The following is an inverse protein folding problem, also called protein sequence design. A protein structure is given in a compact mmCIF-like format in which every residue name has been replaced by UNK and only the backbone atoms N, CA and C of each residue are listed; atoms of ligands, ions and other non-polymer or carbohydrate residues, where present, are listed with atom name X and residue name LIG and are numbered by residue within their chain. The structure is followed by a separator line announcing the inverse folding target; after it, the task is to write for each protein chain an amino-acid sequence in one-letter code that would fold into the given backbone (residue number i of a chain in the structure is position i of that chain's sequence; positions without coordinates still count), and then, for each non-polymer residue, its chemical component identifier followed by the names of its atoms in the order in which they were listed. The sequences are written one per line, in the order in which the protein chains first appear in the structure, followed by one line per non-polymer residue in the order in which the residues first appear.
data_IF_597097386800
#
_entry.id   IF_597097386800
#
_cell.length_a   1.000
_cell.length_b   1.000
_cell.length_c   1.000
_cell.angle_alpha   90.00
_cell.angle_beta   90.00
_cell.angle_gamma   90.00
#
_symmetry.space_group_name_H-M   'P 1'
#
loop_
_entity.id
_entity.type
_entity.pdbx_description
1 polymer ?
#
# COMPACT_ATOMS: atom_id res chain seq x y z
N UNK A 1 -3.89 5.09 40.06
CA UNK A 1 -5.03 5.28 39.64
C UNK A 1 -4.75 6.73 38.43
N UNK A 2 -5.46 6.36 37.61
CA UNK A 2 -5.28 7.53 36.21
C UNK A 2 -7.40 8.58 36.52
N UNK A 3 -6.71 9.54 35.77
CA UNK A 3 -7.40 10.65 35.10
C UNK A 3 -7.15 11.06 33.70
N UNK A 4 -8.25 11.04 33.18
CA UNK A 4 -8.32 11.58 31.55
C UNK A 4 -8.95 12.98 31.80
N UNK A 5 -8.51 13.32 31.19
CA UNK A 5 -9.01 14.95 30.31
C UNK A 5 -8.93 15.20 28.87
N UNK A 6 -10.32 15.85 28.78
CA UNK A 6 -11.13 16.21 27.43
C UNK A 6 -10.82 17.71 27.28
N UNK A 7 -9.71 18.08 26.63
CA UNK A 7 -9.59 19.55 26.34
C UNK A 7 -8.68 19.55 25.08
N UNK A 8 -8.21 21.24 24.59
CA UNK A 8 -7.36 21.39 24.11
C UNK A 8 -6.08 21.80 24.96
N UNK A 9 -4.98 21.21 24.37
CA UNK A 9 -3.48 22.10 25.41
C UNK A 9 -3.43 23.41 24.33
N UNK A 10 -3.40 24.62 25.14
CA UNK A 10 -2.80 26.03 25.29
C UNK A 10 -1.48 26.20 25.14
N UNK A 11 -0.82 25.64 26.41
CA UNK A 11 0.87 25.51 26.01
C UNK A 11 1.37 24.53 27.03
N UNK A 12 3.07 24.44 26.95
CA UNK A 12 3.24 23.90 27.89
C UNK A 12 3.67 24.62 29.19
N UNK A 13 4.20 24.66 30.29
CA UNK A 13 4.45 25.23 31.23
C UNK A 13 5.66 24.58 31.81
N UNK A 14 6.49 25.16 33.15
CA UNK A 14 7.38 24.74 33.88
C UNK A 14 7.46 23.30 34.43
N UNK A 15 5.87 23.79 35.22
CA UNK A 15 5.35 22.30 35.79
C UNK A 15 4.50 21.46 35.33
N UNK A 16 4.13 21.30 33.88
CA UNK A 16 2.98 20.48 33.28
C UNK A 16 2.47 21.27 32.31
N UNK A 17 1.20 21.05 31.90
CA UNK A 17 0.30 21.30 30.45
C UNK A 17 -0.72 22.56 31.05
N UNK A 18 -0.86 23.73 30.58
CA UNK A 18 -1.92 24.71 30.45
C UNK A 18 -3.09 24.14 29.31
N UNK A 19 -4.32 23.73 30.02
CA UNK A 19 -5.34 23.21 28.97
C UNK A 19 -6.39 25.23 28.53
N UNK A 20 -6.98 25.34 27.68
CA UNK A 20 -7.65 26.47 27.37
C UNK A 20 -8.56 26.56 27.90
N UNK A 21 -9.21 25.19 28.71
CA UNK A 21 -10.43 26.19 29.57
C UNK A 21 -9.72 26.56 30.96
N UNK A 22 -8.32 27.07 30.97
CA UNK A 22 -7.66 27.31 32.63
C UNK A 22 -7.60 26.19 33.50
N UNK A 23 -7.80 25.41 32.64
CA UNK A 23 -7.08 24.16 33.79
C UNK A 23 -5.72 23.88 33.47
N UNK A 24 -5.17 23.65 34.47
CA UNK A 24 -3.26 23.44 34.46
C UNK A 24 -3.51 21.75 34.95
N UNK A 25 -2.33 21.35 34.34
CA UNK A 25 -2.35 19.95 34.57
C UNK A 25 -0.54 19.29 35.22
N UNK A 26 -1.01 19.47 36.26
CA UNK A 26 1.21 19.12 36.88
C UNK A 26 1.55 17.83 36.62
N UNK A 27 2.98 17.84 35.75
CA UNK A 27 3.42 16.46 35.31
C UNK A 27 4.97 16.62 35.24
N UNK A 28 5.52 16.20 35.83
CA UNK A 28 6.87 16.25 36.31
C UNK A 28 7.83 15.57 34.69
N UNK A 29 6.57 14.52 34.20
CA UNK A 29 7.20 14.03 33.09
C UNK A 29 6.15 13.88 32.10
N UNK A 30 6.55 14.29 30.79
CA UNK A 30 5.55 14.55 29.31
C UNK A 30 5.78 13.24 28.23
N UNK A 31 5.06 12.43 28.12
CA UNK A 31 5.17 11.48 26.99
C UNK A 31 4.39 11.81 25.79
N UNK A 32 4.94 11.95 24.67
CA UNK A 32 4.21 12.77 23.68
C UNK A 32 3.41 11.08 22.76
N UNK A 33 2.67 10.36 23.41
CA UNK A 33 1.69 10.00 22.04
C UNK A 33 1.26 10.24 21.05
N UNK A 34 1.35 11.67 19.95
CA UNK A 34 0.85 12.64 18.85
C UNK A 34 0.79 11.77 17.40
N UNK A 35 1.08 10.19 17.69
CA UNK A 35 1.19 9.36 16.31
C UNK A 35 2.26 9.53 15.80
N UNK A 36 2.26 9.50 14.20
CA UNK A 36 3.34 9.61 13.17
C UNK A 36 2.80 10.29 12.21
N UNK A 37 4.18 10.65 11.30
CA UNK A 37 3.60 10.95 9.45
C UNK A 37 3.95 10.33 8.88
N UNK A 38 3.24 9.62 7.66
CA UNK A 38 3.20 8.51 6.77
C UNK A 38 4.02 9.28 5.94
N UNK A 39 5.11 8.33 5.30
CA UNK A 39 5.96 8.49 4.31
C UNK A 39 5.42 7.03 3.53
N UNK A 40 4.94 7.80 2.31
CA UNK A 40 5.00 6.65 1.47
C UNK A 40 6.34 6.68 0.65
N UNK A 41 6.98 5.12 0.20
CA UNK A 41 7.69 4.90 -0.37
C UNK A 41 9.23 5.03 0.86
N UNK A 42 8.63 5.39 1.57
CA UNK A 42 9.81 5.53 2.77
C UNK A 42 10.57 7.06 2.58
N UNK A 43 9.61 7.74 2.18
CA UNK A 43 9.89 9.50 2.10
C UNK A 43 10.86 9.57 0.71
N UNK A 44 11.20 8.60 -0.56
CA UNK A 44 11.73 8.98 -0.83
C UNK A 44 11.05 9.18 -2.77
N UNK A 45 11.19 10.20 -3.22
CA UNK A 45 10.60 10.61 -4.47
C UNK A 45 11.09 10.20 -5.67
N UNK A 46 10.00 9.10 -6.18
CA UNK A 46 10.16 8.30 -7.14
C UNK A 46 10.13 8.90 -8.45
N UNK A 47 10.92 8.74 -9.18
CA UNK A 47 10.71 9.54 -10.79
C UNK A 47 10.42 8.52 -11.89
N UNK A 48 9.97 8.79 -13.23
CA UNK A 48 9.57 8.06 -13.97
C UNK A 48 10.19 8.71 -15.12
N UNK A 49 10.79 8.76 -16.06
CA UNK A 49 11.71 9.51 -17.28
C UNK A 49 11.83 10.77 -17.00
N UNK A 50 12.16 10.85 -15.83
CA UNK A 50 12.52 12.53 -14.65
C UNK A 50 10.95 12.95 -14.12
N UNK A 51 10.14 12.51 -14.57
CA UNK A 51 8.91 12.95 -13.63
C UNK A 51 8.43 12.61 -12.42
N UNK A 52 7.89 13.08 -11.45
CA UNK A 52 7.74 12.53 -10.41
C UNK A 52 6.57 12.57 -10.33
N UNK A 53 6.36 10.62 -9.78
CA UNK A 53 5.26 9.71 -9.15
C UNK A 53 4.49 10.38 -7.81
N UNK A 54 3.53 10.44 -8.21
CA UNK A 54 2.28 11.03 -7.46
C UNK A 54 1.78 9.72 -7.03
N UNK A 55 1.96 8.80 -5.54
CA UNK A 55 0.84 7.97 -5.29
C UNK A 55 -0.24 7.88 -5.40
N UNK A 56 -0.82 9.21 -4.80
CA UNK A 56 -2.00 9.15 -4.74
C UNK A 56 -3.10 9.56 -6.43
N UNK A 57 -2.17 9.52 -7.71
CA UNK A 57 -2.68 9.05 -8.93
C UNK A 57 -2.77 7.52 -9.27
N UNK A 58 -2.65 6.49 -8.29
CA UNK A 58 -2.33 5.32 -8.23
C UNK A 58 -3.48 4.84 -8.00
N UNK A 59 -3.50 3.54 -8.08
CA UNK A 59 -3.97 2.50 -7.35
C UNK A 59 -2.99 1.21 -6.88
N UNK A 60 -3.40 0.14 -6.24
CA UNK A 60 -2.40 -1.17 -6.23
C UNK A 60 -3.37 -2.54 -6.71
N UNK A 61 -3.33 -2.83 -7.65
CA UNK A 61 -2.82 -4.13 -8.41
C UNK A 61 -2.83 -5.31 -7.22
N UNK A 62 -4.28 -6.18 -6.85
CA UNK A 62 -4.26 -7.36 -5.88
C UNK A 62 -3.26 -6.45 -4.41
N UNK A 63 -3.27 -5.52 -4.46
CA UNK A 63 -2.75 -5.05 -3.29
C UNK A 63 -1.36 -4.52 -2.82
N UNK A 64 -0.90 -4.71 -4.19
CA UNK A 64 0.60 -5.07 -4.01
C UNK A 64 1.07 -4.08 -5.46
N UNK A 65 0.83 -4.03 -6.81
CA UNK A 65 1.67 -3.39 -7.99
C UNK A 65 0.90 -2.53 -7.71
N UNK A 66 2.10 -1.11 -7.61
CA UNK A 66 1.12 0.29 -8.06
C UNK A 66 0.77 0.45 -9.87
N UNK A 67 -0.02 0.62 -9.70
CA UNK A 67 -0.55 1.07 -11.54
C UNK A 67 0.25 1.57 -11.90
N UNK A 68 0.46 1.49 -13.42
CA UNK A 68 0.56 2.51 -14.66
C UNK A 68 2.49 2.39 -13.99
N UNK A 69 2.63 1.91 -13.31
CA UNK A 69 4.41 2.45 -12.60
C UNK A 69 4.69 0.92 -13.17
N UNK A 70 6.18 0.77 -13.50
CA UNK A 70 6.92 -0.23 -13.94
C UNK A 70 7.69 -0.92 -12.60
N UNK A 71 7.43 -1.80 -12.76
CA UNK A 71 8.16 -2.93 -11.48
C UNK A 71 8.18 -2.26 -10.33
N UNK A 72 7.24 -1.70 -10.16
CA UNK A 72 7.04 -0.91 -8.65
C UNK A 72 5.68 -1.88 -7.82
N UNK A 73 6.11 -2.43 -6.22
CA UNK A 73 5.46 -2.44 -5.65
C UNK A 73 5.53 -1.51 -4.50
N UNK A 74 4.03 -1.71 -3.58
CA UNK A 74 3.57 -0.75 -2.51
C UNK A 74 2.97 -2.15 -1.83
N UNK A 75 3.61 -2.49 -0.42
CA UNK A 75 3.05 -3.31 0.32
C UNK A 75 2.83 -2.97 1.93
N UNK A 76 0.93 -2.51 1.60
CA UNK A 76 0.47 -2.04 3.06
C UNK A 76 -0.23 -3.17 3.67
N UNK A 77 0.43 -3.16 5.16
CA UNK A 77 -0.30 -4.17 6.37
C UNK A 77 -1.53 -4.32 6.58
N UNK A 78 -2.07 -5.20 7.03
CA UNK A 78 -3.90 -5.14 7.25
C UNK A 78 -3.81 -4.33 8.28
N UNK A 79 -5.07 -3.45 8.10
CA UNK A 79 -5.09 -2.41 9.50
C UNK A 79 -6.28 -3.14 10.70
N UNK A 80 -6.45 -4.42 10.54
CA UNK A 80 -7.17 -5.10 11.94
C UNK A 80 -6.35 -6.73 11.89
N UNK A 81 -4.94 -6.70 11.54
CA UNK A 81 -3.94 -7.91 11.81
C UNK A 81 -2.76 -7.33 11.52
N UNK A 82 -2.01 -8.52 12.00
CA UNK A 82 -0.74 -8.41 11.85
C UNK A 82 0.11 -8.03 10.25
N UNK A 83 0.88 -6.76 10.18
CA UNK A 83 1.21 -6.51 9.04
C UNK A 83 2.14 -7.83 8.67
N UNK A 84 2.87 -8.39 9.50
CA UNK A 84 3.93 -9.19 8.67
C UNK A 84 3.01 -10.57 7.63
N UNK A 85 1.88 -10.43 8.40
CA UNK A 85 1.00 -11.50 7.69
C UNK A 85 0.74 -10.75 5.82
N UNK A 86 0.26 -9.80 5.89
CA UNK A 86 0.53 -9.33 4.21
C UNK A 86 1.66 -9.12 3.65
N UNK A 87 2.82 -8.99 4.28
CA UNK A 87 4.10 -9.39 4.10
C UNK A 87 4.40 -10.23 3.22
N UNK A 88 4.02 -11.60 3.80
CA UNK A 88 4.58 -13.28 3.81
C UNK A 88 3.68 -12.97 2.47
N UNK A 89 2.35 -12.67 2.38
CA UNK A 89 1.15 -12.93 0.84
C UNK A 89 1.73 -12.55 0.12
N UNK A 90 2.41 -11.34 0.28
CA UNK A 90 2.85 -10.16 -0.86
C UNK A 90 4.01 -11.05 -1.41
N UNK A 91 5.23 -11.02 -0.58
CA UNK A 91 6.45 -11.59 -0.80
C UNK A 91 6.47 -13.06 -1.49
N UNK A 92 5.59 -14.19 -1.10
CA UNK A 92 5.23 -15.21 -2.23
C UNK A 92 5.16 -14.83 -3.36
N UNK A 93 3.81 -13.19 -3.86
CA UNK A 93 3.28 -13.27 -4.89
C UNK A 93 4.29 -12.37 -6.08
N UNK A 94 5.07 -11.52 -5.54
CA UNK A 94 5.99 -10.80 -6.06
C UNK A 94 7.07 -12.23 -5.99
N UNK A 95 7.72 -12.83 -5.73
CA UNK A 95 8.46 -14.28 -5.65
C UNK A 95 8.10 -15.02 -6.80
N UNK A 96 7.14 -15.47 -6.69
CA UNK A 96 6.76 -16.02 -8.25
C UNK A 96 6.12 -15.06 -9.12
N UNK A 97 5.95 -13.91 -9.32
CA UNK A 97 5.93 -13.12 -10.24
C UNK A 97 7.56 -12.97 -10.89
N UNK A 98 8.31 -12.53 -9.93
CA UNK A 98 9.73 -12.52 -10.48
C UNK A 98 10.52 -13.98 -11.19
N UNK A 99 10.34 -14.83 -10.71
CA UNK A 99 10.11 -16.23 -11.35
C UNK A 99 9.52 -16.65 -12.55
N UNK A 100 8.18 -16.03 -12.69
CA UNK A 100 7.62 -16.23 -14.05
C UNK A 100 8.33 -14.91 -14.70
N UNK A 101 8.42 -14.14 -14.57
CA UNK A 101 9.52 -12.91 -15.39
C UNK A 101 11.04 -13.50 -15.90
N UNK A 102 11.63 -13.99 -14.90
CA UNK A 102 13.08 -14.53 -15.27
C UNK A 102 13.12 -15.26 -16.94
N UNK A 103 11.64 -17.13 -16.43
CA UNK A 103 11.30 -17.83 -17.25
C UNK A 103 11.05 -17.29 -18.50
N UNK A 104 10.44 -15.97 -18.82
CA UNK A 104 10.25 -16.03 -19.91
C UNK A 104 11.12 -14.20 -20.49
N UNK A 105 12.40 -14.24 -20.05
CA UNK A 105 13.28 -13.22 -19.90
C UNK A 105 12.11 -11.70 -19.89
N UNK A 106 11.11 -11.40 -19.41
CA UNK A 106 10.71 -10.23 -19.10
C UNK A 106 11.37 -9.64 -18.08
N UNK A 107 11.78 -7.87 -18.78
CA UNK A 107 12.13 -7.01 -17.35
C UNK A 107 11.40 -6.11 -17.01
N UNK A 108 10.47 -5.94 -17.62
CA UNK A 108 9.22 -4.76 -17.51
C UNK A 108 7.85 -5.61 -17.25
N UNK A 109 7.07 -5.63 -16.40
CA UNK A 109 5.71 -5.48 -15.74
C UNK A 109 5.20 -4.59 -15.12
N UNK A 110 4.21 -4.08 -15.94
CA UNK A 110 3.16 -2.91 -15.57
C UNK A 110 1.81 -3.29 -15.63
N UNK A 111 0.87 -2.94 -14.23
CA UNK A 111 -0.21 -3.34 -13.83
C UNK A 111 -0.75 -1.85 -14.22
N UNK A 112 -1.71 -2.20 -15.87
CA UNK A 112 -2.22 -0.61 -16.23
C UNK A 112 -3.52 -0.98 -15.81
N UNK A 113 -4.19 0.72 -15.65
CA UNK A 113 -5.19 0.54 -15.11
C UNK A 113 -5.83 2.13 -15.98
N UNK A 114 -7.16 1.94 -16.07
CA UNK A 114 -7.79 3.05 -16.16
C UNK A 114 -8.07 4.15 -15.41
N UNK A 115 -7.87 5.17 -15.53
CA UNK A 115 -8.15 6.30 -14.12
C UNK A 115 -9.77 6.54 -14.09
N UNK A 116 -10.62 6.18 -14.84
CA UNK A 116 -11.59 5.91 -14.45
C UNK A 116 -12.40 5.27 -12.80
N UNK A 117 -11.71 4.15 -12.95
CA UNK A 117 -11.53 3.06 -12.03
C UNK A 117 -10.95 3.83 -10.69
N UNK A 118 -10.40 4.92 -10.69
CA UNK A 118 -9.87 5.06 -9.25
C UNK A 118 -11.31 5.99 -8.23
N UNK A 119 -10.82 6.47 -6.84
CA UNK A 119 -11.95 6.52 -5.75
C UNK A 119 -11.09 7.76 -5.09
N UNK A 120 -11.62 8.26 -4.81
CA UNK A 120 -11.65 9.13 -3.66
C UNK A 120 -11.33 8.91 -2.32
N UNK A 121 -11.18 7.66 -2.27
CA UNK A 121 -11.03 6.69 -1.26
C UNK A 121 -9.91 6.17 -1.40
N UNK A 122 -8.91 6.06 0.13
CA UNK A 122 -7.29 5.96 0.13
C UNK A 122 -7.66 4.40 0.53
N UNK A 123 -6.55 3.54 0.00
CA UNK A 123 -6.18 2.10 0.69
C UNK A 123 -6.25 2.46 2.25
N UNK A 124 -6.21 3.11 2.99
CA UNK A 124 -6.25 3.14 4.81
C UNK A 124 -7.91 3.55 4.69
N UNK A 125 -9.06 3.82 3.98
CA UNK A 125 -9.74 4.69 4.21
C UNK A 125 -10.87 4.00 5.35
N UNK A 126 -10.53 3.11 5.73
CA UNK A 126 -11.33 2.47 6.99
C UNK A 126 -10.81 3.24 8.43
N UNK A 127 -9.47 3.70 8.72
CA UNK A 127 -8.97 4.28 9.94
C UNK A 127 -9.41 5.66 9.83
N UNK A 128 -9.93 6.37 11.01
CA UNK A 128 -10.85 7.57 11.47
C UNK A 128 -9.44 8.29 11.71
N UNK A 129 -8.38 7.86 11.75
CA UNK A 129 -7.29 8.25 12.88
C UNK A 129 -6.26 9.57 11.91
N UNK A 130 -5.95 10.78 12.85
CA UNK A 130 -5.24 12.06 12.43
C UNK A 130 -4.33 12.10 11.24
N UNK A 131 -3.47 10.92 11.52
CA UNK A 131 -2.24 11.02 10.74
C UNK A 131 -2.57 10.26 9.37
N UNK A 132 -3.69 9.38 9.09
CA UNK A 132 -3.88 8.95 7.71
C UNK A 132 -4.98 10.11 7.49
N UNK A 133 -5.61 10.77 7.69
CA UNK A 133 -5.70 11.52 6.93
C UNK A 133 -5.30 12.68 6.62
N UNK A 134 -4.23 13.24 7.23
CA UNK A 134 -3.23 14.31 6.89
C UNK A 134 -2.41 13.40 5.86
N UNK A 135 -2.18 12.27 5.75
CA UNK A 135 -1.61 11.34 4.43
C UNK A 135 -2.40 11.28 3.36
N UNK A 136 -3.40 11.54 3.49
CA UNK A 136 -4.58 11.10 2.01
C UNK A 136 -3.97 11.40 0.97
N UNK A 137 -3.66 12.70 0.65
CA UNK A 137 -3.50 13.11 -0.53
C UNK A 137 -1.37 12.61 -1.13
N UNK A 138 -0.93 11.81 -0.43
CA UNK A 138 0.14 10.70 -0.88
C UNK A 138 -0.44 9.73 -0.99
N UNK A 139 -1.45 8.90 -0.26
CA UNK A 139 -1.57 7.28 0.04
C UNK A 139 -1.80 7.25 -2.00
N UNK A 140 -2.18 5.96 -1.89
CA UNK A 140 -2.44 5.17 -2.78
C UNK A 140 -4.19 5.26 -2.57
N UNK A 141 -4.87 5.19 -3.71
CA UNK A 141 -6.55 5.28 -3.95
C UNK A 141 -6.96 3.69 -3.87
N UNK A 142 -8.23 3.75 -3.45
CA UNK A 142 -9.19 2.29 -4.18
C UNK A 142 -9.31 2.56 -5.56
N UNK A 143 -9.28 1.41 -5.84
CA UNK A 143 -10.48 1.36 -7.31
C UNK A 143 -11.90 0.84 -6.93
N UNK A 144 -12.67 0.66 -7.79
CA UNK A 144 -14.20 0.71 -7.80
C UNK A 144 -14.28 -0.85 -8.14
N UNK A 145 -13.49 -1.34 -8.42
CA UNK A 145 -13.31 -2.84 -8.67
C UNK A 145 -12.55 -3.66 -8.15
N UNK A 146 -12.23 -4.63 -7.69
CA UNK A 146 -11.50 -5.72 -8.09
C UNK A 146 -10.74 -5.46 -9.64
N UNK A 147 -9.47 -5.71 -9.34
CA UNK A 147 -8.56 -6.35 -8.66
C UNK A 147 -8.04 -4.91 -7.78
N UNK A 148 -8.30 -3.48 -8.05
CA UNK A 148 -8.23 -2.53 -7.55
C UNK A 148 -8.68 -2.31 -6.02
N UNK A 149 -9.30 -2.97 -5.25
CA UNK A 149 -9.78 -2.67 -4.00
C UNK A 149 -8.98 -3.51 -3.31
N UNK A 150 -8.55 -2.80 -2.36
CA UNK A 150 -7.71 -3.30 -1.13
C UNK A 150 -8.08 -4.06 -0.52
N UNK A 151 -7.78 -5.48 0.04
CA UNK A 151 -8.55 -6.10 0.94
C UNK A 151 -8.04 -5.87 2.55
N UNK A 152 -8.92 -5.84 3.36
CA UNK A 152 -7.93 -6.18 4.59
C UNK A 152 -8.18 -7.59 5.83
N UNK A 153 -8.80 -8.75 4.46
CA UNK A 153 -9.00 -9.81 4.74
C UNK A 153 -7.60 -11.08 4.65
N UNK A 154 -6.88 -11.70 5.39
CA UNK A 154 -6.17 -12.42 4.97
C UNK A 154 -6.36 -13.50 4.90
N UNK A 155 -7.27 -14.34 4.64
CA UNK A 155 -7.35 -15.39 4.32
C UNK A 155 -7.91 -15.36 2.85
N UNK A 156 -8.70 -14.42 2.44
CA UNK A 156 -8.89 -13.90 1.27
C UNK A 156 -8.27 -13.37 0.14
N UNK A 157 -6.94 -12.84 0.84
CA UNK A 157 -6.07 -12.34 -0.06
C UNK A 157 -4.83 -13.53 -0.12
N UNK A 158 -4.68 -14.01 0.63
CA UNK A 158 -3.81 -15.40 1.19
C UNK A 158 -4.16 -16.25 -0.44
N UNK A 159 -5.81 -16.81 0.06
CA UNK A 159 -6.09 -17.80 -1.75
C UNK A 159 -5.92 -17.21 -2.77
N UNK A 160 -6.22 -15.77 -3.13
CA UNK A 160 -6.63 -14.65 -4.18
C UNK A 160 -5.00 -14.74 -4.72
N UNK A 161 -4.11 -14.19 -3.86
CA UNK A 161 -2.64 -14.14 -4.35
C UNK A 161 -1.61 -15.54 -4.95
N UNK A 162 -2.28 -16.73 -3.56
CA UNK A 162 -1.81 -17.76 -4.09
C UNK A 162 -1.96 -18.46 -5.59
N UNK A 163 -3.61 -18.66 -5.63
CA UNK A 163 -3.80 -18.98 -7.12
C UNK A 163 -4.03 -18.31 -8.03
N UNK A 164 -3.20 -17.03 -8.06
CA UNK A 164 -3.06 -16.29 -9.20
C UNK A 164 -2.22 -16.27 -10.12
N UNK A 165 -2.55 -15.97 -11.78
CA UNK A 165 -2.03 -16.18 -12.82
C UNK A 165 -1.79 -14.85 -13.00
N UNK A 166 -0.40 -14.55 -13.77
CA UNK A 166 0.50 -13.55 -14.01
C UNK A 166 -0.15 -13.52 -15.70
N UNK A 167 -1.26 -14.07 -16.36
CA UNK A 167 -1.73 -14.26 -17.29
C UNK A 167 -2.94 -13.47 -17.60
N UNK A 168 -2.67 -12.31 -17.66
CA UNK A 168 -4.23 -11.72 -17.49
C UNK A 168 -4.01 -10.28 -18.18
N UNK A 169 -5.41 -9.64 -18.71
CA UNK A 169 -5.46 -8.57 -19.20
C UNK A 169 -5.09 -6.91 -18.86
N UNK A 170 -4.69 -7.48 -17.38
CA UNK A 170 -4.00 -6.34 -16.91
C UNK A 170 -2.74 -5.83 -16.76
N UNK A 171 -1.78 -7.12 -15.93
CA UNK A 171 -0.58 -7.26 -16.36
C UNK A 171 -0.07 -7.05 -17.57
N UNK A 172 0.67 -5.80 -18.13
CA UNK A 172 1.45 -6.30 -19.44
C UNK A 172 3.11 -6.27 -19.15
N UNK A 173 3.59 -7.14 -19.68
CA UNK A 173 4.75 -7.67 -19.67
C UNK A 173 5.80 -7.09 -21.30
N UNK A 174 6.98 -6.38 -20.83
CA UNK A 174 7.31 -5.47 -22.37
C UNK A 174 8.28 -7.35 -23.07
N UNK A 175 7.34 -7.48 -24.11
CA UNK A 175 7.31 -8.52 -24.80
C UNK A 175 8.88 -9.39 -25.67
N UNK A 176 9.40 -10.22 -24.70
CA UNK A 176 9.97 -11.27 -25.65
C UNK A 176 8.87 -12.68 -25.82
N UNK A 177 7.64 -12.53 -26.34
CA UNK A 177 7.28 -13.97 -26.62
C UNK A 177 7.97 -15.14 -26.75
N UNK A 178 8.25 -16.11 -25.65
CA UNK A 178 9.38 -17.03 -26.18
C UNK A 178 8.60 -17.82 -27.31
N UNK A 179 9.05 -18.27 -28.56
CA UNK A 179 8.39 -19.30 -29.18
C UNK A 179 7.82 -20.37 -28.21
N UNK A 180 6.58 -20.75 -28.79
CA UNK A 180 5.91 -21.82 -28.01
C UNK A 180 6.63 -23.14 -28.35
N UNK A 181 7.51 -23.63 -27.45
CA UNK A 181 8.32 -24.92 -27.56
C UNK A 181 7.12 -25.99 -28.25
N UNK A 182 7.73 -25.98 -29.73
CA UNK A 182 6.86 -26.99 -30.42
C UNK A 182 6.97 -28.56 -29.19
N UNK A 183 5.79 -29.09 -29.08
CA UNK A 183 5.71 -30.30 -28.29
C UNK A 183 5.61 -31.46 -29.39
N UNK A 184 7.02 -31.57 -29.50
CA UNK A 184 7.23 -33.29 -30.35
C UNK A 184 6.42 -34.08 -30.21
N UNK A 185 5.16 -34.23 -31.07
CA UNK A 185 4.10 -35.43 -30.84
C UNK A 185 5.13 -36.49 -31.10
N UNK A 186 5.88 -37.10 -29.98
CA UNK A 186 6.26 -38.50 -30.25
C UNK A 186 4.96 -39.46 -30.68
N UNK A 187 4.87 -40.08 -31.72
CA UNK A 187 4.06 -41.61 -32.07
C UNK A 187 5.15 -42.29 -32.03
N UNK A 188 4.87 -42.82 -31.02
CA UNK A 188 5.62 -44.65 -31.39
C UNK A 188 5.28 -45.57 -30.08
#
# INVERSE_FOLDING_TARGET
KASIETDQIEKFTETGIQLKSGKHLDADIIVSATGLNIQILGGIQATIDGQPVSTSKHMLYKGILLSNVPNAAIIVGYTNASWTLKVDVAADYLSRLFNFMDKNQYKVVVAHADNELLTDDTIMGSLASGYIKRAADVMPRQGKTEPWRVSMNYLKDKAELRSSSFEDDILKFDGVKAKAKKRFKLFG
#
